data_IF_210632667535
#
_entry.id   IF_210632667535
#
_cell.length_a   1.000
_cell.length_b   1.000
_cell.length_c   1.000
_cell.angle_alpha   90.00
_cell.angle_beta   90.00
_cell.angle_gamma   90.00
#
_symmetry.space_group_name_H-M   'P 1'
#
loop_
_entity.id
_entity.type
_entity.pdbx_description
1 polymer ?
#
# COMPACT_ATOMS: atom_id res chain seq x y z
N UNK A 1 3.90 9.94 12.15
CA UNK A 1 4.16 9.06 10.52
C UNK A 1 5.45 8.90 10.14
N UNK A 2 5.90 7.37 10.21
CA UNK A 2 7.43 7.15 9.37
C UNK A 2 7.01 6.88 8.45
N UNK A 3 8.15 6.82 7.54
CA UNK A 3 8.13 5.81 6.14
C UNK A 3 9.29 5.41 5.97
N UNK A 4 9.24 3.82 5.90
CA UNK A 4 10.17 3.11 5.88
C UNK A 4 10.59 2.74 4.28
N UNK A 5 11.27 2.43 3.39
CA UNK A 5 11.50 1.92 2.39
C UNK A 5 11.78 0.53 2.28
N UNK A 6 11.23 -0.29 1.48
CA UNK A 6 11.43 -2.01 1.06
C UNK A 6 11.51 -2.04 -0.26
N UNK A 7 13.49 -2.01 -0.23
CA UNK A 7 13.64 -2.40 -2.03
C UNK A 7 13.23 -3.63 -2.48
N UNK A 8 12.99 -3.71 -3.71
CA UNK A 8 12.70 -4.91 -4.28
C UNK A 8 13.72 -4.75 -5.47
N UNK A 9 13.55 -5.70 -6.70
CA UNK A 9 14.86 -5.36 -7.48
C UNK A 9 14.55 -4.34 -8.38
N UNK A 10 16.02 -4.29 -9.46
CA UNK A 10 15.71 -3.16 -10.42
C UNK A 10 15.09 -1.49 -9.79
N UNK A 11 16.39 -1.11 -8.59
CA UNK A 11 16.21 -0.02 -8.57
C UNK A 11 14.83 0.58 -7.83
N UNK A 12 14.09 -0.20 -7.66
CA UNK A 12 12.21 -0.12 -7.15
C UNK A 12 12.01 -0.07 -5.83
N UNK A 13 11.06 0.51 -4.86
CA UNK A 13 10.80 0.54 -3.70
C UNK A 13 9.35 0.26 -3.09
N UNK A 14 8.79 -0.42 -2.49
CA UNK A 14 7.73 -0.30 -1.82
C UNK A 14 7.68 0.97 -0.59
N UNK A 15 6.98 1.60 -0.14
CA UNK A 15 7.06 2.06 1.23
C UNK A 15 5.87 2.13 2.18
N UNK A 16 6.49 1.97 3.27
CA UNK A 16 5.79 1.23 4.03
C UNK A 16 5.63 2.79 5.27
N UNK A 17 4.48 3.36 5.10
CA UNK A 17 3.97 4.29 6.02
C UNK A 17 3.35 3.91 7.10
N UNK A 18 3.77 4.25 8.05
CA UNK A 18 3.18 3.89 9.81
C UNK A 18 2.62 5.26 10.15
N UNK A 19 1.09 5.23 10.77
CA UNK A 19 0.90 5.94 11.65
C UNK A 19 1.70 5.28 13.01
N UNK A 20 2.54 6.27 13.79
CA UNK A 20 3.19 5.72 15.45
C UNK A 20 2.37 5.48 16.47
N UNK A 21 1.29 6.13 16.03
CA UNK A 21 0.34 6.73 17.20
C UNK A 21 -0.65 5.31 17.67
N UNK A 22 -1.17 4.72 16.57
CA UNK A 22 -1.94 3.86 16.43
C UNK A 22 -1.74 2.71 16.11
N UNK A 23 -0.52 2.38 15.44
CA UNK A 23 0.03 1.21 14.64
C UNK A 23 -0.57 0.69 13.67
N UNK A 24 -1.16 1.44 13.33
CA UNK A 24 -1.56 1.46 11.57
C UNK A 24 -0.79 1.19 10.49
N UNK A 25 -0.51 0.58 9.77
CA UNK A 25 0.54 1.03 8.72
C UNK A 25 -0.26 0.68 7.16
N UNK A 26 0.25 1.55 6.50
CA UNK A 26 0.01 1.05 4.73
C UNK A 26 1.26 1.31 3.68
N UNK A 27 0.80 0.10 2.56
CA UNK A 27 2.39 0.04 1.95
C UNK A 27 1.80 0.75 0.60
N UNK A 28 2.61 0.92 -0.31
CA UNK A 28 2.76 1.97 -1.62
C UNK A 28 3.25 0.95 -2.32
N UNK A 29 2.48 0.47 -3.75
CA UNK A 29 3.73 -0.70 -4.73
C UNK A 29 3.95 -2.29 -3.93
N UNK A 30 3.24 -2.85 -3.26
CA UNK A 30 3.76 -4.13 -2.44
C UNK A 30 4.15 -4.68 -3.19
N UNK A 31 4.78 -4.78 -4.10
CA UNK A 31 5.77 -6.17 -5.07
C UNK A 31 6.11 -7.70 -4.40
N UNK A 32 7.02 -7.28 -3.31
CA UNK A 32 7.16 -8.75 -2.47
C UNK A 32 6.53 -8.52 -1.49
N UNK A 33 5.36 -8.97 -1.31
CA UNK A 33 4.35 -8.98 0.19
C UNK A 33 4.79 -9.27 1.21
N UNK A 34 5.71 -10.54 1.43
CA UNK A 34 6.36 -10.82 2.35
C UNK A 34 7.72 -9.95 3.27
N UNK A 35 8.41 -9.61 2.17
CA UNK A 35 9.24 -8.25 2.19
C UNK A 35 8.77 -7.43 3.29
N UNK A 36 7.99 -7.27 2.67
CA UNK A 36 6.85 -5.82 3.38
C UNK A 36 6.33 -6.59 4.82
N UNK A 37 5.89 -6.83 4.47
CA UNK A 37 5.51 -8.27 6.40
C UNK A 37 6.36 -8.13 7.30
N UNK A 38 7.93 -8.77 6.47
CA UNK A 38 8.87 -8.68 7.20
C UNK A 38 9.84 -7.29 7.40
N UNK A 39 9.60 -6.30 6.96
CA UNK A 39 10.07 -4.85 7.10
C UNK A 39 9.06 -4.04 8.41
N UNK A 40 7.29 -4.73 8.18
CA UNK A 40 6.24 -3.91 9.53
C UNK A 40 6.66 -4.57 10.38
N UNK A 41 7.28 -6.26 10.35
CA UNK A 41 7.35 -6.90 11.69
C UNK A 41 8.08 -6.24 12.25
N UNK A 42 9.88 -6.36 11.75
CA UNK A 42 10.71 -6.09 12.26
C UNK A 42 10.73 -4.66 12.81
N UNK A 43 9.86 -3.63 12.86
CA UNK A 43 9.92 -2.42 13.17
C UNK A 43 8.80 -2.04 13.89
N UNK A 44 7.56 -3.16 14.58
CA UNK A 44 7.32 -3.23 15.48
C UNK A 44 6.90 -4.78 16.48
N UNK A 45 7.28 -4.24 17.52
CA UNK A 45 7.12 -5.74 18.25
C UNK A 45 5.76 -6.24 18.86
N UNK A 46 4.79 -5.73 18.01
CA UNK A 46 3.53 -6.32 18.07
C UNK A 46 2.62 -5.87 16.55
N UNK A 47 1.92 -7.11 16.09
CA UNK A 47 1.33 -6.97 15.12
C UNK A 47 0.28 -5.38 14.51
N UNK A 48 1.28 -4.70 13.25
CA UNK A 48 0.63 -3.72 12.61
C UNK A 48 -0.38 -4.39 11.90
N UNK A 49 -1.90 -3.00 11.69
CA UNK A 49 -2.82 -3.71 11.30
C UNK A 49 -2.17 -3.36 9.74
N UNK A 50 -1.97 -3.78 8.52
CA UNK A 50 -1.79 -3.38 7.14
C UNK A 50 -2.81 -3.40 6.71
N UNK A 51 -2.97 -1.74 6.05
CA UNK A 51 -3.94 -1.40 5.66
C UNK A 51 -3.30 -0.96 4.01
N UNK A 52 -3.17 -1.82 3.02
CA UNK A 52 -2.13 -1.43 2.11
C UNK A 52 -2.95 -0.33 1.01
N UNK A 53 -2.55 1.07 1.02
CA UNK A 53 -2.86 1.92 0.43
C UNK A 53 -1.96 1.80 -1.12
N UNK A 54 -2.47 1.00 -1.77
CA UNK A 54 -2.10 1.08 -3.48
C UNK A 54 -2.61 2.34 -4.01
N UNK A 55 -1.40 2.60 -4.20
CA UNK A 55 -1.72 4.22 -4.82
C UNK A 55 -1.07 3.91 -6.12
N UNK A 56 -1.57 3.97 -7.20
CA UNK A 56 -1.06 4.37 -8.83
C UNK A 56 0.04 5.54 -8.91
N UNK A 57 0.81 4.62 -10.13
CA UNK A 57 1.21 4.79 -10.95
C UNK A 57 0.96 4.09 -12.37
N UNK A 58 0.09 4.44 -12.98
CA UNK A 58 0.03 4.01 -14.17
C UNK A 58 0.69 4.86 -15.02
N UNK A 59 2.35 4.62 -14.69
CA UNK A 59 2.94 4.95 -16.06
C UNK A 59 3.81 3.88 -16.21
N UNK A 60 3.65 3.66 -17.53
CA UNK A 60 4.05 2.22 -18.35
C UNK A 60 3.67 0.55 -17.88
N UNK A 61 2.11 0.87 -18.54
CA UNK A 61 2.01 -0.80 -19.14
C UNK A 61 2.23 -2.61 -18.56
N UNK A 62 3.26 -2.46 -17.52
CA UNK A 62 3.93 -3.35 -17.16
C UNK A 62 3.38 -3.56 -15.56
N UNK A 63 2.90 -4.93 -15.52
CA UNK A 63 2.01 -5.58 -14.36
C UNK A 63 2.93 -5.45 -12.93
N UNK A 64 3.67 -4.94 -13.09
CA UNK A 64 4.91 -4.99 -11.53
C UNK A 64 4.57 -4.34 -10.43
N UNK A 65 4.15 -3.13 -10.66
CA UNK A 65 3.71 -2.48 -9.26
C UNK A 65 2.06 -3.34 -8.67
N UNK A 66 1.45 -3.99 -8.95
CA UNK A 66 0.68 -4.85 -8.19
C UNK A 66 0.12 -5.95 -8.52
N UNK A 67 1.62 -6.53 -9.17
CA UNK A 67 1.50 -8.02 -8.87
C UNK A 67 1.44 -8.56 -7.34
N UNK A 68 1.49 -7.73 -6.80
CA UNK A 68 1.80 -8.25 -5.11
C UNK A 68 0.25 -8.18 -4.41
N UNK A 69 -0.55 -7.62 -5.25
CA UNK A 69 -2.28 -7.20 -4.33
C UNK A 69 -2.67 -8.53 -4.11
N UNK A 70 -2.51 -9.66 -5.06
CA UNK A 70 -3.63 -10.56 -4.73
C UNK A 70 -2.56 -11.86 -3.69
N UNK A 71 -1.70 -11.75 -3.59
CA UNK A 71 -0.23 -12.34 -2.70
C UNK A 71 -0.98 -11.91 -1.39
N UNK A 72 -0.83 -10.20 -1.34
CA UNK A 72 -1.00 -9.24 0.02
C UNK A 72 -2.11 -9.82 0.46
N UNK A 73 -3.52 -10.29 -0.16
CA UNK A 73 -4.92 -10.39 0.34
C UNK A 73 -4.93 -11.69 0.91
N UNK A 74 -3.92 -12.84 0.44
CA UNK A 74 -3.97 -14.04 0.88
C UNK A 74 -3.47 -13.68 1.99
N UNK A 75 -1.96 -13.34 2.83
CA UNK A 75 -1.12 -13.01 3.72
C UNK A 75 -2.01 -12.36 4.24
N UNK A 76 -2.72 -11.56 4.48
CA UNK A 76 -3.37 -10.40 5.37
C UNK A 76 -4.74 -10.90 4.78
N UNK A 77 -5.54 -11.67 5.40
CA UNK A 77 -6.96 -11.41 5.44
C UNK A 77 -7.96 -10.11 5.75
N UNK A 78 -8.91 -9.59 4.98
CA UNK A 78 -9.36 -8.20 4.98
C UNK A 78 -8.89 -7.15 4.83
N UNK A 79 -8.14 -7.49 3.90
CA UNK A 79 -6.86 -6.19 4.01
C UNK A 79 -7.41 -4.92 2.70
N UNK A 80 -7.50 -4.05 2.31
CA UNK A 80 -7.77 -3.03 1.82
C UNK A 80 -7.07 -2.86 1.07
N UNK A 81 -7.38 -2.97 -0.75
CA UNK A 81 -6.41 -2.62 -2.02
C UNK A 81 -7.41 -1.07 -2.34
N UNK A 82 -6.39 -0.02 -2.32
CA UNK A 82 -7.07 1.14 -3.36
C UNK A 82 -6.39 1.17 -4.68
N UNK A 83 -7.61 1.38 -5.11
CA UNK A 83 -7.26 1.95 -6.68
C UNK A 83 -8.01 2.86 -7.05
N UNK A 84 -7.92 3.80 -8.01
CA UNK A 84 -8.34 4.40 -8.99
C UNK A 84 -9.23 3.61 -9.69
N UNK A 85 -10.73 4.22 -10.04
CA UNK A 85 -11.25 3.66 -10.26
C UNK A 85 -11.45 3.16 -12.06
N UNK A 86 -11.22 3.99 -12.84
CA UNK A 86 -10.86 4.07 -14.27
C UNK A 86 -9.46 3.27 -14.55
N UNK A 87 -8.45 2.62 -13.89
CA UNK A 87 -7.20 1.91 -13.94
C UNK A 87 -6.81 0.59 -13.60
N UNK A 88 -8.46 -0.26 -13.82
CA UNK A 88 -8.81 -1.42 -13.08
C UNK A 88 -7.86 -2.26 -12.59
N UNK A 89 -6.66 -1.96 -10.97
CA UNK A 89 -5.81 -2.02 -10.62
C UNK A 89 -6.35 -3.61 -10.44
N UNK A 90 -5.47 -4.97 -10.56
CA UNK A 90 -5.66 -6.38 -10.15
C UNK A 90 -5.52 -5.66 -8.43
N UNK A 91 -6.27 -7.09 -7.70
CA UNK A 91 -6.53 -6.87 -6.49
C UNK A 91 -7.59 -5.88 -5.95
N UNK A 92 -7.95 -5.20 -5.99
CA UNK A 92 -8.18 -3.81 -5.68
C UNK A 92 -9.64 -3.97 -5.13
N UNK A 93 -9.80 -3.51 -4.02
CA UNK A 93 -11.29 -3.91 -3.35
C UNK A 93 -11.77 -2.41 -2.86
N UNK A 94 -11.16 -1.29 -3.08
CA UNK A 94 -12.00 0.26 -2.64
C UNK A 94 -11.12 1.14 -3.67
N UNK A 95 -12.25 1.09 -4.70
CA UNK A 95 -11.78 1.88 -5.88
C UNK A 95 -12.03 3.64 -5.30
N UNK A 96 -11.19 4.59 -5.65
CA UNK A 96 -10.86 5.43 -5.34
C UNK A 96 -10.99 6.87 -6.65
N UNK A 97 -11.26 7.82 -6.36
CA UNK A 97 -11.22 8.97 -7.43
C UNK A 97 -10.56 10.17 -6.80
N UNK A 98 -10.32 10.99 -8.25
CA UNK A 98 -9.79 12.18 -7.89
C UNK A 98 -10.29 13.16 -6.69
N UNK A 99 -9.90 13.30 -5.69
CA UNK A 99 -9.99 14.19 -4.59
C UNK A 99 -10.53 12.85 -3.36
N UNK A 100 -10.56 12.06 -3.55
CA UNK A 100 -11.09 11.32 -2.34
C UNK A 100 -9.93 10.95 -1.01
N UNK A 101 -10.51 10.90 -0.20
CA UNK A 101 -9.39 10.92 1.35
C UNK A 101 -9.87 9.39 1.79
N UNK A 102 -8.79 8.81 2.25
CA UNK A 102 -9.08 8.11 3.09
C UNK A 102 -7.80 8.11 4.41
N UNK A 103 -7.95 7.86 5.38
CA UNK A 103 -7.82 7.73 6.84
C UNK A 103 -6.86 6.30 7.07
N UNK A 104 -5.57 7.05 7.68
CA UNK A 104 -4.50 5.69 7.83
C UNK A 104 -3.83 6.63 9.48
N UNK A 105 -5.00 5.44 10.49
CA UNK A 105 -4.39 5.77 12.00
C UNK A 105 -5.56 6.75 12.61
N UNK A 106 -4.92 7.50 13.61
CA UNK A 106 -5.53 8.56 14.23
C UNK A 106 -5.44 10.26 13.12
N UNK A 107 -4.02 10.01 12.75
CA UNK A 107 -3.92 11.28 12.25
C UNK A 107 -3.25 11.47 10.73
N UNK A 108 -3.00 10.21 9.97
CA UNK A 108 -2.71 10.34 8.46
C UNK A 108 -3.89 10.41 7.73
N UNK A 109 -4.11 11.78 7.14
CA UNK A 109 -4.98 11.46 5.51
C UNK A 109 -4.68 11.43 4.39
N UNK A 110 -4.64 10.57 3.29
CA UNK A 110 -4.48 10.34 2.32
C UNK A 110 -5.40 10.71 1.04
N UNK A 111 -4.59 11.82 0.75
CA UNK A 111 -5.06 12.36 -0.99
C UNK A 111 -5.27 11.70 -1.60
N UNK A 112 -6.32 11.23 -2.86
CA UNK A 112 -5.80 10.64 -3.97
C UNK A 112 -6.08 11.70 -4.24
N UNK A 113 -4.76 11.76 -5.76
CA UNK A 113 -4.68 12.56 -7.26
C UNK A 113 -4.70 11.91 -7.98
N UNK A 114 -5.45 12.30 -9.20
CA UNK A 114 -5.25 11.42 -10.61
C UNK A 114 -4.03 12.54 -11.21
N UNK A 115 -3.21 11.93 -12.33
CA UNK A 115 -2.30 12.20 -12.47
C UNK A 115 -2.67 12.03 -14.07
N UNK A 116 -2.80 12.18 -14.93
CA UNK A 116 -2.81 11.72 -16.33
C UNK A 116 -1.63 11.99 -16.92
#
# INVERSE_FOLDING_TARGET
>A
MKIYHVPYPQDNYSYLIVDESTKEGAVVDPVEPEKVLEAANSHGKRSWLLMPVCKFCAIIYDSDHARGNEKIKQLVPGIKVYGGSIDNVKGCTDKVENGDKVSLGADINILSLHTP
#
